data_IF_590971492664
#
_entry.id   IF_590971492664
#
_cell.length_a   1.000
_cell.length_b   1.000
_cell.length_c   1.000
_cell.angle_alpha   90.00
_cell.angle_beta   90.00
_cell.angle_gamma   90.00
#
_symmetry.space_group_name_H-M   'P 1'
#
loop_
_entity.id
_entity.type
_entity.pdbx_description
1 polymer ?
#
# COMPACT_ATOMS: atom_id res chain seq x y z
N UNK A 1 -26.71 -0.68 -32.95
CA UNK A 1 -25.27 -1.36 -32.41
C UNK A 1 -23.96 -0.79 -32.28
N UNK A 2 -23.99 0.36 -31.27
CA UNK A 2 -23.05 0.97 -30.55
C UNK A 2 -23.07 1.32 -28.83
N UNK A 3 -22.95 0.04 -27.98
CA UNK A 3 -23.26 0.28 -26.54
C UNK A 3 -22.26 -1.14 -26.31
N UNK A 4 -21.44 -1.50 -26.39
CA UNK A 4 -20.88 -2.71 -26.20
C UNK A 4 -19.60 -2.64 -25.51
N UNK A 5 -19.02 -1.59 -25.93
CA UNK A 5 -17.55 -1.39 -26.29
C UNK A 5 -16.48 -0.55 -24.50
N UNK A 6 -17.52 0.31 -24.17
CA UNK A 6 -17.70 0.54 -22.58
C UNK A 6 -17.22 -0.38 -21.28
N UNK A 7 -17.88 -1.23 -21.59
CA UNK A 7 -17.45 -2.05 -20.21
C UNK A 7 -16.47 -3.12 -20.16
N UNK A 8 -15.51 -3.21 -20.84
CA UNK A 8 -14.44 -3.69 -21.09
C UNK A 8 -12.98 -3.13 -19.75
N UNK A 9 -12.92 -2.03 -19.71
CA UNK A 9 -11.68 -1.20 -19.26
C UNK A 9 -11.95 -0.88 -17.82
N UNK A 10 -12.80 -1.17 -17.44
CA UNK A 10 -12.06 -0.91 -15.58
C UNK A 10 -12.47 -2.88 -14.98
N UNK A 11 -12.59 -3.99 -15.95
CA UNK A 11 -12.37 -5.17 -15.51
C UNK A 11 -10.95 -5.47 -15.66
N UNK A 12 -10.54 -5.02 -16.63
CA UNK A 12 -8.87 -4.97 -16.60
C UNK A 12 -7.50 -4.71 -15.45
N UNK A 13 -8.59 -3.62 -14.75
CA UNK A 13 -8.03 -2.71 -13.22
C UNK A 13 -7.37 -3.87 -12.28
N UNK A 14 -8.08 -4.75 -12.26
CA UNK A 14 -8.47 -6.04 -11.37
C UNK A 14 -7.42 -7.42 -12.17
N UNK A 15 -8.31 -7.68 -13.01
CA UNK A 15 -7.81 -9.21 -14.25
C UNK A 15 -5.96 -9.22 -13.83
N UNK A 16 -5.33 -7.57 -13.78
CA UNK A 16 -3.37 -7.89 -13.66
C UNK A 16 -3.37 -8.11 -12.50
N UNK A 17 -4.37 -8.00 -11.22
CA UNK A 17 -4.04 -9.21 -9.99
C UNK A 17 -3.92 -10.20 -10.21
N UNK A 18 -4.43 -10.47 -11.32
CA UNK A 18 -4.37 -11.81 -11.54
C UNK A 18 -2.62 -13.03 -12.09
N UNK A 19 -2.30 -12.05 -12.09
CA UNK A 19 -0.21 -12.30 -12.62
C UNK A 19 0.64 -11.76 -11.14
N UNK A 20 -0.26 -12.47 -9.76
CA UNK A 20 0.58 -12.40 -8.67
C UNK A 20 2.32 -13.13 -9.08
N UNK A 21 2.88 -12.02 -9.34
CA UNK A 21 4.72 -12.49 -9.58
C UNK A 21 4.82 -11.52 -10.38
N UNK A 22 4.51 -10.78 -11.50
CA UNK A 22 4.79 -9.11 -11.97
C UNK A 22 4.26 -8.50 -11.34
N UNK A 23 3.14 -8.24 -10.51
CA UNK A 23 3.37 -6.94 -10.16
C UNK A 23 3.76 -6.36 -8.99
N UNK A 24 4.71 -5.50 -8.94
CA UNK A 24 5.81 -4.89 -8.14
C UNK A 24 4.91 -3.45 -7.34
N UNK A 25 5.46 -3.21 -6.17
CA UNK A 25 4.72 -2.16 -5.37
C UNK A 25 5.90 -1.54 -4.79
N UNK A 26 6.40 -0.47 -4.81
CA UNK A 26 7.85 0.48 -4.39
C UNK A 26 6.45 1.24 -3.29
N UNK A 27 7.17 1.09 -1.60
CA UNK A 27 6.56 1.05 -0.58
C UNK A 27 7.44 2.84 -0.30
N UNK A 28 6.88 3.96 -0.14
CA UNK A 28 8.02 5.16 0.54
C UNK A 28 7.55 5.86 1.92
N UNK A 29 8.03 5.66 2.57
CA UNK A 29 7.55 6.06 3.89
C UNK A 29 8.98 7.52 4.07
N UNK A 30 7.86 8.63 4.30
CA UNK A 30 8.68 10.08 4.56
C UNK A 30 8.05 9.94 6.28
N UNK A 31 8.67 10.49 7.11
CA UNK A 31 8.60 11.55 8.05
C UNK A 31 9.15 12.71 7.84
N UNK A 32 7.93 13.80 8.32
CA UNK A 32 7.63 14.88 8.65
C UNK A 32 7.46 15.78 9.72
N UNK A 33 7.94 17.07 10.52
CA UNK A 33 6.97 18.10 11.50
C UNK A 33 5.75 18.18 11.22
N UNK A 34 4.80 17.86 11.80
CA UNK A 34 3.23 17.96 12.20
C UNK A 34 3.55 19.72 11.72
N UNK A 35 4.36 20.72 12.00
CA UNK A 35 4.09 22.24 11.59
C UNK A 35 3.97 22.05 9.56
N UNK A 36 4.86 21.55 8.94
CA UNK A 36 5.28 21.36 7.75
C UNK A 36 4.23 20.60 6.60
N UNK A 37 2.85 19.86 7.74
CA UNK A 37 2.12 19.16 6.69
C UNK A 37 1.42 20.16 5.74
N UNK A 38 0.46 21.25 6.03
CA UNK A 38 0.14 22.06 4.88
C UNK A 38 1.15 22.37 3.98
N UNK A 39 2.10 22.81 4.24
CA UNK A 39 2.89 23.19 2.96
C UNK A 39 3.47 21.97 1.66
N UNK A 40 3.59 20.73 2.83
CA UNK A 40 4.31 19.74 2.31
C UNK A 40 2.74 18.63 1.39
N UNK A 41 1.91 19.25 1.83
CA UNK A 41 0.70 18.73 0.95
C UNK A 41 0.22 19.60 -0.28
N UNK A 42 0.87 20.79 -0.41
CA UNK A 42 0.55 21.92 -1.54
C UNK A 42 1.63 21.47 -2.38
N UNK A 43 2.72 21.08 -1.97
CA UNK A 43 4.21 20.37 -3.03
C UNK A 43 3.77 19.27 -3.69
N UNK A 44 2.90 17.90 -3.18
CA UNK A 44 2.81 17.20 -3.15
C UNK A 44 1.68 17.08 -4.32
N UNK A 45 0.97 18.27 -5.18
CA UNK A 45 -0.39 18.13 -6.07
C UNK A 45 0.81 18.18 -7.38
N UNK A 46 2.07 19.18 -6.91
CA UNK A 46 3.02 18.74 -8.30
C UNK A 46 3.54 17.53 -8.60
N UNK A 47 4.02 17.03 -7.55
CA UNK A 47 4.30 15.02 -7.59
C UNK A 47 3.34 14.49 -8.69
N UNK A 48 2.45 13.91 -8.29
CA UNK A 48 1.21 14.06 -8.40
C UNK A 48 0.81 13.81 -9.88
N UNK A 49 0.99 15.00 -10.26
CA UNK A 49 0.86 15.42 -12.03
C UNK A 49 2.21 14.61 -12.73
N UNK A 50 3.03 14.22 -11.90
CA UNK A 50 4.42 13.60 -12.83
C UNK A 50 3.77 12.06 -12.76
N UNK A 51 2.83 11.96 -11.50
CA UNK A 51 2.41 10.15 -11.56
C UNK A 51 1.86 10.22 -12.75
N UNK A 52 0.26 10.97 -12.75
CA UNK A 52 -0.85 11.15 -13.90
C UNK A 52 0.35 11.03 -14.89
N UNK A 53 1.11 11.85 -15.68
CA UNK A 53 1.85 11.38 -16.76
C UNK A 53 2.51 10.24 -16.94
N UNK A 54 2.85 9.39 -15.82
CA UNK A 54 3.78 8.11 -15.72
C UNK A 54 2.35 6.95 -15.64
N UNK A 55 1.22 7.37 -15.33
CA UNK A 55 0.34 6.45 -15.55
C UNK A 55 -0.34 6.25 -17.23
N UNK A 56 -0.34 7.43 -17.79
CA UNK A 56 -1.02 7.73 -19.20
C UNK A 56 0.22 7.39 -20.04
N UNK A 57 1.31 7.50 -19.49
CA UNK A 57 2.51 6.66 -20.43
C UNK A 57 3.24 5.17 -20.15
N UNK A 58 1.68 4.75 -19.66
CA UNK A 58 1.42 3.37 -19.19
C UNK A 58 2.61 2.53 -18.41
N UNK A 59 3.64 3.07 -17.59
CA UNK A 59 4.55 2.96 -17.16
C UNK A 59 4.36 2.66 -15.38
N UNK A 60 3.15 3.90 -14.54
CA UNK A 60 3.19 3.52 -13.17
C UNK A 60 1.23 2.95 -13.79
N UNK A 61 0.98 1.80 -13.05
CA UNK A 61 -0.38 1.37 -12.83
C UNK A 61 -1.51 1.99 -12.04
N UNK A 62 -0.84 2.65 -11.16
CA UNK A 62 -1.35 3.45 -9.89
C UNK A 62 -0.21 4.02 -9.26
N UNK A 63 -1.17 5.20 -8.48
CA UNK A 63 -0.21 5.83 -7.17
C UNK A 63 -1.07 6.01 -5.85
N UNK A 64 -0.84 5.90 -4.80
CA UNK A 64 -1.70 6.32 -3.76
C UNK A 64 -0.70 6.89 -2.46
N UNK A 65 -1.12 7.46 -2.05
CA UNK A 65 -0.74 8.55 -0.92
C UNK A 65 -1.42 8.69 0.85
N UNK A 66 -0.82 8.20 1.75
CA UNK A 66 -1.59 7.71 3.03
C UNK A 66 -0.73 7.89 4.26
N UNK A 67 -1.49 8.47 5.01
CA UNK A 67 -0.88 9.21 6.14
C UNK A 67 -1.35 8.79 7.45
N UNK A 68 0.12 8.15 8.11
CA UNK A 68 -0.23 7.43 9.04
C UNK A 68 -0.89 8.19 10.29
N UNK A 69 -1.97 7.64 10.69
CA UNK A 69 -3.09 8.37 11.69
C UNK A 69 -2.89 8.02 13.54
N UNK A 70 -2.12 6.81 13.66
CA UNK A 70 -2.13 6.37 15.08
C UNK A 70 -0.68 6.29 15.72
N UNK A 71 0.10 7.33 15.16
CA UNK A 71 1.53 7.96 15.93
C UNK A 71 1.11 7.61 17.53
N UNK A 72 2.87 7.60 17.86
CA UNK A 72 2.64 7.31 19.51
C UNK A 72 2.18 8.67 19.78
N UNK A 73 1.31 9.03 21.24
CA UNK A 73 0.65 9.79 21.95
C UNK A 73 1.07 11.30 21.89
N UNK A 74 2.63 11.64 21.82
CA UNK A 74 3.21 12.80 21.97
C UNK A 74 4.14 12.86 20.63
N UNK A 75 3.60 12.70 19.68
CA UNK A 75 4.98 12.38 18.01
C UNK A 75 4.06 13.99 17.60
N UNK A 76 5.16 14.85 17.73
CA UNK A 76 5.42 16.12 17.13
C UNK A 76 5.38 16.27 15.26
N UNK A 77 5.41 14.67 14.72
CA UNK A 77 5.75 13.87 13.56
C UNK A 77 4.58 13.32 13.08
N UNK A 78 4.49 13.35 11.77
CA UNK A 78 3.77 12.62 10.91
C UNK A 78 4.62 11.91 9.93
N UNK A 79 4.07 10.29 9.60
CA UNK A 79 4.34 9.40 8.73
C UNK A 79 3.79 9.80 7.25
N UNK A 80 3.87 9.89 6.51
CA UNK A 80 3.50 9.60 4.84
C UNK A 80 3.99 8.44 4.26
N UNK A 81 3.38 7.22 3.55
CA UNK A 81 3.43 6.22 2.62
C UNK A 81 2.90 6.56 1.26
N UNK A 82 4.35 6.61 0.66
CA UNK A 82 3.50 6.61 -1.03
C UNK A 82 3.58 5.74 -1.31
N UNK A 83 2.64 4.78 -1.91
CA UNK A 83 2.88 3.52 -2.41
C UNK A 83 2.58 3.68 -3.95
N UNK A 84 3.43 3.23 -5.40
CA UNK A 84 3.82 3.18 -6.71
C UNK A 84 3.01 1.88 -6.68
N UNK A 85 2.58 1.52 -8.01
CA UNK A 85 2.13 0.12 -8.19
C UNK A 85 2.99 0.18 -9.83
N UNK A 86 3.24 -0.77 -10.55
CA UNK A 86 3.91 -1.15 -11.20
C UNK A 86 4.25 -2.60 -11.15
N UNK A 87 4.63 -2.69 -13.74
CA UNK A 87 5.04 -4.04 -13.42
C UNK A 87 6.53 -3.77 -13.49
N UNK A 88 7.34 -5.29 -13.44
CA UNK A 88 8.77 -5.32 -13.72
C UNK A 88 9.35 -4.56 -15.06
N UNK A 89 8.53 -4.88 -16.34
CA UNK A 89 8.71 -4.12 -17.62
C UNK A 89 8.58 -2.57 -17.46
N UNK A 90 7.41 -2.39 -16.68
CA UNK A 90 7.21 -0.85 -16.91
C UNK A 90 8.51 -0.16 -16.40
N UNK A 91 8.90 -0.86 -14.93
CA UNK A 91 9.74 -0.28 -14.34
C UNK A 91 10.66 0.08 -15.19
N UNK A 92 11.38 -0.61 -15.84
CA UNK A 92 12.63 -0.15 -16.38
C UNK A 92 12.54 0.86 -17.74
N UNK A 93 11.40 1.37 -17.63
CA UNK A 93 11.04 2.32 -18.77
C UNK A 93 10.46 3.69 -17.75
N UNK A 94 10.86 3.87 -16.31
CA UNK A 94 10.36 4.45 -15.52
C UNK A 94 11.56 5.64 -15.69
N UNK A 95 12.71 5.62 -16.28
CA UNK A 95 13.57 6.56 -16.36
C UNK A 95 13.49 7.74 -17.95
N UNK A 96 12.53 7.10 -18.72
CA UNK A 96 12.12 7.78 -20.07
C UNK A 96 11.15 8.80 -19.84
N UNK A 97 10.37 9.27 -18.62
CA UNK A 97 9.83 10.44 -18.79
C UNK A 97 10.10 11.63 -17.42
N UNK A 98 10.48 13.04 -17.92
CA UNK A 98 11.16 14.08 -17.98
C UNK A 98 11.32 13.78 -16.49
N UNK A 99 10.12 13.33 -15.80
CA UNK A 99 10.63 13.87 -14.09
C UNK A 99 9.84 15.10 -13.48
N UNK A 100 9.52 16.48 -14.97
CA UNK A 100 9.14 17.21 -14.59
C UNK A 100 7.81 17.99 -14.90
N UNK A 101 6.77 18.64 -13.67
CA UNK A 101 5.17 18.70 -13.90
C UNK A 101 5.33 19.59 -15.49
N UNK A 102 4.04 19.34 -16.39
CA UNK A 102 4.19 20.21 -17.40
C UNK A 102 3.44 21.48 -16.88
N UNK A 103 4.53 22.12 -17.93
CA UNK A 103 4.19 23.55 -17.89
C UNK A 103 4.75 24.42 -16.47
N UNK A 104 5.79 23.64 -16.20
CA UNK A 104 6.87 24.01 -14.88
C UNK A 104 8.76 24.22 -15.65
N UNK A 105 8.90 25.33 -15.25
CA UNK A 105 10.09 25.53 -15.88
C UNK A 105 10.86 24.81 -14.77
N UNK A 106 12.43 23.95 -15.18
CA UNK A 106 12.89 23.04 -14.88
C UNK A 106 13.79 23.57 -13.01
N UNK A 107 13.56 24.93 -13.76
CA UNK A 107 14.72 26.07 -12.04
C UNK A 107 13.31 25.78 -11.12
N UNK A 108 12.43 26.12 -11.29
CA UNK A 108 10.76 26.21 -10.60
C UNK A 108 10.83 24.98 -9.47
N UNK A 109 10.89 23.81 -10.96
CA UNK A 109 10.95 22.49 -10.38
C UNK A 109 12.24 22.11 -9.74
N UNK A 110 12.89 22.53 -9.46
CA UNK A 110 14.14 22.31 -8.73
C UNK A 110 14.28 22.71 -7.09
N UNK A 111 13.46 24.30 -7.39
CA UNK A 111 13.80 24.41 -5.85
C UNK A 111 12.26 23.82 -5.02
N UNK A 112 10.86 23.67 -5.79
CA UNK A 112 9.81 22.94 -5.07
C UNK A 112 10.72 21.50 -4.52
N UNK A 113 11.29 21.00 -5.55
CA UNK A 113 11.44 19.55 -4.92
C UNK A 113 12.94 19.90 -3.88
N UNK A 114 13.33 20.57 -4.01
CA UNK A 114 14.56 20.78 -2.84
C UNK A 114 13.71 20.91 -1.31
N UNK A 115 12.83 22.10 -1.88
CA UNK A 115 11.78 22.37 -0.18
C UNK A 115 11.15 21.25 0.11
N UNK A 116 10.47 20.87 -0.47
CA UNK A 116 9.36 19.20 -0.31
C UNK A 116 10.46 18.49 0.35
N UNK A 117 11.64 18.05 -0.12
CA UNK A 117 12.23 17.15 0.43
C UNK A 117 13.14 17.64 1.68
N UNK A 118 13.42 18.86 2.05
CA UNK A 118 13.92 19.07 3.29
C UNK A 118 12.79 19.08 4.25
N UNK A 119 11.39 19.02 4.06
CA UNK A 119 10.46 18.52 5.02
C UNK A 119 11.32 17.13 5.65
N UNK A 120 11.40 16.19 5.10
CA UNK A 120 11.46 14.87 5.42
C UNK A 120 12.96 14.84 6.17
N UNK A 121 12.41 14.48 7.53
CA UNK A 121 13.29 14.09 8.68
C UNK A 121 13.99 12.79 8.55
N UNK A 122 13.18 11.62 7.66
CA UNK A 122 13.32 10.17 7.94
C UNK A 122 12.69 9.49 6.33
N UNK A 123 13.47 8.95 6.03
CA UNK A 123 12.97 8.25 4.53
C UNK A 123 13.49 6.65 4.70
N UNK A 124 12.57 5.98 4.46
CA UNK A 124 12.80 4.76 4.46
C UNK A 124 11.92 4.16 2.95
N UNK A 125 12.48 3.59 1.82
CA UNK A 125 11.43 2.33 1.00
C UNK A 125 11.80 1.21 0.66
N UNK A 126 10.86 0.35 0.62
CA UNK A 126 10.98 -1.01 0.08
C UNK A 126 10.21 -1.42 -1.09
N UNK A 127 10.67 -2.05 -1.96
CA UNK A 127 10.02 -3.05 -2.84
C UNK A 127 9.14 -3.84 -2.50
N UNK A 128 8.41 -4.09 -2.78
CA UNK A 128 7.38 -5.77 -2.43
C UNK A 128 6.80 -6.19 -3.55
N UNK A 129 6.46 -7.88 -3.60
CA UNK A 129 6.01 -8.59 -4.75
C UNK A 129 4.77 -8.62 -4.02
N UNK A 130 3.76 -8.28 -4.79
CA UNK A 130 2.29 -8.89 -4.46
C UNK A 130 2.21 -10.23 -4.76
N UNK A 131 1.71 -11.06 -3.38
CA UNK A 131 1.41 -12.32 -3.51
C UNK A 131 -0.11 -12.55 -4.05
N UNK A 132 -1.04 -11.62 -3.32
CA UNK A 132 -2.69 -12.24 -3.65
C UNK A 132 -3.34 -11.70 -2.84
N UNK A 133 -4.59 -11.81 -2.74
CA UNK A 133 -5.63 -11.08 -2.00
C UNK A 133 -6.76 -10.58 -2.43
N UNK A 134 -7.70 -9.91 -2.19
CA UNK A 134 -8.96 -9.64 -2.64
C UNK A 134 -9.52 -8.00 -2.67
N UNK A 135 -10.95 -7.83 -3.26
CA UNK A 135 -11.61 -6.43 -3.48
C UNK A 135 -12.67 -6.95 -3.59
N UNK A 136 -13.43 -6.69 -2.07
CA UNK A 136 -15.12 -6.69 -2.07
C UNK A 136 -15.73 -5.16 -3.01
N UNK A 137 -14.78 -4.14 -3.03
CA UNK A 137 -15.79 -3.16 -3.92
C UNK A 137 -16.47 -3.31 -5.02
N UNK A 138 -17.64 -2.50 -5.22
CA UNK A 138 -18.42 -2.56 -6.34
C UNK A 138 -17.65 -1.59 -7.63
N UNK A 139 -18.56 -1.56 -8.90
CA UNK A 139 -18.01 -1.02 -9.67
C UNK A 139 -18.28 0.44 -9.34
N UNK A 140 -17.81 1.45 -9.26
CA UNK A 140 -18.03 2.85 -9.04
C UNK A 140 -17.91 2.89 -7.51
N UNK A 141 -18.03 2.07 -6.76
CA UNK A 141 -17.46 2.29 -5.03
C UNK A 141 -16.20 3.28 -5.14
N UNK A 142 -16.65 3.77 -3.92
CA UNK A 142 -15.05 4.81 -3.61
C UNK A 142 -13.97 3.86 -3.40
N UNK A 143 -12.26 4.12 -3.47
CA UNK A 143 -11.67 3.42 -2.70
C UNK A 143 -11.67 3.33 -1.29
N UNK A 144 -11.20 2.72 -0.55
CA UNK A 144 -10.68 2.72 0.74
C UNK A 144 -10.34 3.90 1.51
N UNK A 145 -10.87 4.51 2.40
CA UNK A 145 -9.99 5.53 3.44
C UNK A 145 -9.74 5.06 4.10
N UNK A 146 -9.35 4.37 4.28
CA UNK A 146 -8.16 3.56 5.65
C UNK A 146 -7.34 1.85 5.44
N UNK A 147 -6.61 2.19 5.62
CA UNK A 147 -5.46 0.84 5.31
C UNK A 147 -4.90 0.77 6.55
N UNK A 148 -5.42 -0.67 7.19
CA UNK A 148 -4.24 -1.05 8.58
C UNK A 148 -3.29 -2.07 7.54
N UNK A 149 -1.65 -1.33 8.43
CA UNK A 149 -0.58 -2.20 7.37
C UNK A 149 0.24 -2.92 8.28
N UNK A 150 0.16 -4.43 8.52
CA UNK A 150 0.45 -5.03 9.42
C UNK A 150 2.08 -5.68 9.14
N UNK A 151 3.47 -4.99 9.51
CA UNK A 151 4.62 -5.74 9.23
C UNK A 151 4.55 -7.20 9.88
N UNK A 152 5.12 -7.94 9.29
CA UNK A 152 5.72 -9.17 9.27
C UNK A 152 6.63 -9.74 9.78
N UNK A 153 7.35 -10.37 10.89
CA UNK A 153 8.83 -11.10 10.32
C UNK A 153 8.20 -12.60 10.38
N UNK A 154 8.83 -13.44 9.36
CA UNK A 154 8.91 -14.73 8.93
C UNK A 154 10.04 -15.62 8.75
N UNK A 155 10.12 -16.61 9.39
CA UNK A 155 11.22 -17.34 9.59
C UNK A 155 11.64 -18.08 7.57
N UNK A 156 12.92 -17.90 7.11
CA UNK A 156 12.86 -18.28 6.17
C UNK A 156 12.47 -19.43 5.60
N UNK A 157 12.89 -20.80 6.62
CA UNK A 157 12.18 -21.86 6.25
C UNK A 157 10.63 -22.14 6.08
N UNK A 158 9.47 -21.29 6.91
CA UNK A 158 8.26 -21.07 6.80
C UNK A 158 7.60 -20.42 6.11
N UNK A 159 8.25 -19.16 5.38
CA UNK A 159 7.59 -18.33 4.32
C UNK A 159 6.95 -19.00 2.81
N UNK A 160 6.66 -20.15 2.66
CA UNK A 160 6.05 -20.91 2.05
C UNK A 160 5.06 -21.41 2.40
N UNK A 161 5.07 -21.75 3.86
CA UNK A 161 3.91 -22.37 4.65
C UNK A 161 3.06 -21.23 4.97
N UNK A 162 3.87 -19.65 5.33
CA UNK A 162 3.22 -19.02 5.78
C UNK A 162 2.21 -18.17 4.35
N UNK A 163 2.69 -17.83 3.13
CA UNK A 163 2.12 -17.91 2.07
C UNK A 163 0.76 -18.59 1.84
N UNK A 164 1.51 -19.64 1.74
CA UNK A 164 -0.06 -20.76 1.92
C UNK A 164 -1.20 -20.77 2.90
N UNK A 165 -0.88 -20.10 3.90
CA UNK A 165 -1.57 -20.22 5.12
C UNK A 165 -2.61 -18.84 4.72
N UNK A 166 -1.99 -18.13 4.65
CA UNK A 166 -2.37 -16.61 4.83
C UNK A 166 -3.53 -16.55 3.51
N UNK A 167 -2.76 -17.27 2.32
CA UNK A 167 -3.88 -17.03 0.56
C UNK A 167 -4.72 -18.25 1.12
N UNK A 168 -4.85 -19.43 1.77
CA UNK A 168 -5.80 -20.34 1.86
C UNK A 168 -6.85 -20.31 3.01
N UNK A 169 -6.06 -19.42 3.86
CA UNK A 169 -7.04 -19.87 5.13
C UNK A 169 -7.26 -18.49 5.68
N UNK A 170 -6.56 -17.58 6.09
CA UNK A 170 -6.56 -16.01 6.19
C UNK A 170 -7.55 -15.36 5.07
N UNK A 171 -7.17 -15.33 4.38
CA UNK A 171 -7.89 -14.60 3.37
C UNK A 171 -9.65 -14.64 3.40
N UNK A 172 -9.87 -16.28 3.02
CA UNK A 172 -11.43 -16.42 2.59
C UNK A 172 -12.31 -15.77 4.00
N UNK A 173 -11.30 -16.22 5.29
CA UNK A 173 -11.79 -15.72 6.30
C UNK A 173 -12.02 -14.10 6.54
N UNK A 174 -10.93 -13.11 6.06
CA UNK A 174 -11.41 -11.78 5.85
C UNK A 174 -12.62 -11.29 5.07
N UNK A 175 -12.24 -12.07 3.93
CA UNK A 175 -13.56 -11.94 2.73
C UNK A 175 -14.46 -12.28 3.30
N UNK A 176 -15.09 -13.34 4.32
CA UNK A 176 -16.21 -13.46 4.71
C UNK A 176 -16.52 -12.46 5.88
N UNK A 177 -15.71 -11.82 6.46
CA UNK A 177 -16.02 -10.87 7.70
C UNK A 177 -15.81 -9.48 7.27
N UNK A 178 -16.20 -9.50 5.84
CA UNK A 178 -16.88 -7.77 5.17
C UNK A 178 -15.55 -6.76 5.34
N UNK A 179 -14.08 -7.39 5.13
CA UNK A 179 -13.21 -6.20 4.40
C UNK A 179 -13.73 -5.91 3.25
N UNK A 180 -13.16 -4.40 2.95
CA UNK A 180 -13.19 -3.97 1.63
C UNK A 180 -12.66 -4.60 0.71
N UNK A 181 -10.83 -4.99 1.10
CA UNK A 181 -10.15 -5.48 0.55
C UNK A 181 -8.82 -6.21 1.47
N UNK A 182 -8.16 -6.80 0.67
CA UNK A 182 -7.19 -7.32 1.64
C UNK A 182 -5.92 -7.78 0.75
N UNK A 183 -4.65 -7.52 1.37
CA UNK A 183 -3.70 -8.38 0.16
C UNK A 183 -2.02 -8.81 1.07
N UNK A 184 -1.43 -9.66 0.66
CA UNK A 184 -0.21 -10.00 0.79
C UNK A 184 0.86 -9.35 -0.04
N UNK A 185 1.51 -9.38 0.93
CA UNK A 185 3.21 -8.96 -0.03
C UNK A 185 4.30 -9.58 0.76
N UNK A 186 5.19 -9.42 -0.56
CA UNK A 186 6.68 -10.51 0.30
C UNK A 186 7.73 -9.17 0.09
N UNK A 187 8.72 -8.65 0.95
CA UNK A 187 9.56 -7.54 0.99
C UNK A 187 11.07 -8.69 -0.08
N UNK A 188 11.35 -7.61 -1.23
CA UNK A 188 12.15 -7.88 -2.19
C UNK A 188 13.75 -7.33 -1.95
N UNK A 189 13.70 -6.31 -1.31
CA UNK A 189 15.12 -5.57 -1.56
C UNK A 189 15.67 -5.18 -0.34
N UNK A 190 15.27 -6.44 0.63
CA UNK A 190 15.77 -5.74 1.92
C UNK A 190 15.87 -7.28 2.56
N UNK A 191 17.47 -7.72 3.34
CA UNK A 191 17.74 -9.07 3.14
C UNK A 191 18.92 -8.27 4.72
N UNK A 192 19.18 -9.23 5.62
CA UNK A 192 19.76 -9.09 6.65
C UNK A 192 19.32 -9.09 7.79
N UNK A 193 20.45 -9.72 9.03
CA UNK A 193 19.65 -10.00 10.76
C UNK A 193 18.95 -8.18 11.24
N UNK A 194 19.41 -7.34 10.68
CA UNK A 194 18.95 -6.40 11.32
C UNK A 194 17.32 -5.61 10.39
N UNK A 195 17.41 -6.27 9.13
CA UNK A 195 15.86 -6.45 8.44
C UNK A 195 14.66 -7.26 9.07
N UNK A 196 14.33 -7.01 10.10
CA UNK A 196 12.98 -7.54 11.00
C UNK A 196 11.83 -8.68 9.70
N UNK A 197 11.19 -6.93 8.99
CA UNK A 197 9.95 -7.02 7.75
C UNK A 197 10.31 -7.80 6.71
N UNK A 198 9.75 -8.84 6.84
CA UNK A 198 9.93 -9.90 5.14
C UNK A 198 8.46 -9.49 4.68
N UNK A 199 7.24 -9.49 5.12
CA UNK A 199 6.18 -9.38 4.73
C UNK A 199 5.36 -8.58 5.26
N UNK A 200 4.47 -7.74 4.35
CA UNK A 200 3.39 -6.95 4.84
C UNK A 200 1.88 -7.71 4.50
N UNK A 201 0.79 -7.79 5.49
CA UNK A 201 -0.75 -7.45 4.67
C UNK A 201 -0.90 -6.57 4.96
N UNK A 202 -2.13 -5.76 4.42
CA UNK A 202 -2.71 -4.80 4.08
C UNK A 202 -4.31 -4.67 4.12
N UNK A 203 -4.91 -4.67 5.46
CA UNK A 203 -6.38 -4.74 5.42
C UNK A 203 -6.85 -3.50 4.96
N UNK A 204 -8.18 -3.47 4.40
CA UNK A 204 -8.54 -2.44 4.04
C UNK A 204 -9.96 -1.76 4.18
N UNK A 205 -10.29 -1.06 4.53
CA UNK A 205 -11.77 -0.57 5.57
C UNK A 205 -12.38 1.04 5.48
N UNK A 206 -13.47 1.16 4.94
CA UNK A 206 -14.22 1.98 4.53
C UNK A 206 -14.39 3.64 5.74
N UNK A 207 -14.12 2.71 7.13
CA UNK A 207 -13.96 3.16 8.13
C UNK A 207 -13.42 3.32 9.15
N UNK A 208 -12.76 4.19 9.96
CA UNK A 208 -12.26 3.79 11.31
C UNK A 208 -13.19 2.90 12.28
N UNK A 209 -14.25 2.93 12.18
CA UNK A 209 -14.88 2.54 13.19
C UNK A 209 -14.86 0.91 12.90
N UNK A 210 -14.52 0.95 11.86
CA UNK A 210 -14.65 -0.96 11.26
C UNK A 210 -13.71 -1.80 11.83
N UNK A 211 -12.12 -0.84 11.44
CA UNK A 211 -10.99 -1.11 12.27
C UNK A 211 -11.34 -1.48 13.80
N UNK A 212 -11.98 -0.64 14.39
CA UNK A 212 -11.89 -0.54 15.59
C UNK A 212 -12.78 -2.01 16.29
N UNK A 213 -14.13 -2.09 15.62
CA UNK A 213 -14.95 -3.31 15.84
C UNK A 213 -13.87 -4.56 15.75
N UNK A 214 -13.28 -4.56 14.40
CA UNK A 214 -12.79 -6.00 13.97
C UNK A 214 -11.87 -6.04 15.33
N UNK A 215 -11.06 -5.03 16.10
CA UNK A 215 -9.97 -5.49 17.07
C UNK A 215 -10.72 -5.43 18.07
N UNK A 216 -12.01 -5.17 18.52
CA UNK A 216 -12.45 -5.35 19.64
C UNK A 216 -13.27 -6.91 19.73
N UNK A 217 -13.57 -7.05 18.40
CA UNK A 217 -14.41 -8.56 18.40
C UNK A 217 -13.38 -9.79 18.64
N UNK A 218 -12.63 -9.96 19.79
CA UNK A 218 -11.46 -11.33 20.04
C UNK A 218 -12.86 -12.61 20.45
N UNK A 219 -13.72 -12.25 20.85
CA UNK A 219 -14.37 -12.93 21.56
C UNK A 219 -15.38 -13.85 20.77
N UNK A 220 -15.53 -13.48 19.30
CA UNK A 220 -15.84 -14.47 18.36
C UNK A 220 -15.75 -15.82 17.26
N UNK A 221 -14.28 -15.47 17.72
CA UNK A 221 -12.92 -16.33 16.70
C UNK A 221 -14.17 -18.15 17.02
N UNK A 222 -14.13 -19.24 15.94
CA UNK A 222 -14.48 -20.09 15.61
C UNK A 222 -12.82 -21.21 16.33
N UNK A 223 -13.24 -21.99 17.02
CA UNK A 223 -12.23 -22.75 17.71
C UNK A 223 -11.31 -23.50 16.33
N UNK A 224 -11.66 -23.28 15.19
CA UNK A 224 -11.13 -23.47 13.99
C UNK A 224 -9.69 -22.49 13.85
N UNK A 225 -10.14 -21.38 13.48
CA UNK A 225 -9.43 -20.02 13.64
C UNK A 225 -8.77 -19.69 14.47
N UNK A 226 -8.77 -20.40 15.55
CA UNK A 226 -7.78 -19.91 17.38
C UNK A 226 -6.61 -20.92 16.65
N UNK A 227 -7.01 -22.30 16.38
CA UNK A 227 -6.09 -23.40 15.98
C UNK A 227 -5.25 -22.46 14.88
N UNK A 228 -6.08 -22.34 13.70
CA UNK A 228 -5.03 -21.65 12.83
C UNK A 228 -3.89 -20.66 12.76
N UNK A 229 -4.73 -19.75 14.12
CA UNK A 229 -3.79 -18.16 14.62
C UNK A 229 -2.73 -18.92 15.40
N UNK A 230 -3.03 -20.38 16.73
CA UNK A 230 -1.63 -20.76 17.27
C UNK A 230 -0.54 -21.61 16.04
N UNK A 231 -0.93 -21.92 15.00
CA UNK A 231 -0.36 -22.37 14.12
C UNK A 231 0.22 -21.26 13.29
N UNK A 232 -0.12 -20.19 12.98
CA UNK A 232 0.56 -19.02 12.50
C UNK A 232 1.21 -18.51 13.21
N UNK A 233 1.20 -18.56 14.72
CA UNK A 233 1.90 -17.67 15.77
C UNK A 233 3.76 -18.04 15.79
N UNK A 234 3.35 -19.25 15.31
CA UNK A 234 4.83 -20.45 15.46
C UNK A 234 6.06 -20.05 14.68
N UNK A 235 5.27 -19.27 13.41
CA UNK A 235 6.14 -19.47 12.01
C UNK A 235 6.17 -17.61 11.50
N UNK A 236 5.38 -16.56 12.07
CA UNK A 236 5.48 -15.18 12.52
C UNK A 236 5.41 -14.49 13.64
N UNK A 237 6.22 -13.29 13.36
CA UNK A 237 6.21 -12.46 14.37
C UNK A 237 5.21 -11.00 14.08
N UNK A 238 4.19 -10.49 14.54
CA UNK A 238 3.71 -9.24 14.49
C UNK A 238 4.36 -8.38 14.80
N UNK A 239 4.95 -7.48 13.79
CA UNK A 239 6.25 -6.72 14.59
C UNK A 239 5.65 -5.28 14.95
N UNK A 240 4.51 -5.04 13.94
CA UNK A 240 3.50 -3.56 13.97
C UNK A 240 2.11 -3.78 13.11
N UNK A 241 1.69 -2.64 13.61
CA UNK A 241 0.22 -2.76 13.21
C UNK A 241 -0.33 -0.97 13.18
N UNK A 242 -0.08 -0.97 11.57
CA UNK A 242 -0.12 0.77 11.45
C UNK A 242 -1.39 1.26 10.60
N UNK A 243 -2.00 2.15 11.07
CA UNK A 243 -3.39 2.55 10.33
C UNK A 243 -3.01 4.05 9.96
N UNK A 244 -3.23 3.92 8.57
CA UNK A 244 -2.90 4.65 7.52
C UNK A 244 -4.34 5.51 7.18
N UNK A 245 -4.95 6.59 6.92
CA UNK A 245 -5.41 7.23 6.25
C UNK A 245 -5.55 7.71 4.54
N UNK A 246 -6.31 7.40 3.76
CA UNK A 246 -5.65 8.22 2.38
C UNK A 246 -5.92 9.31 2.44
N UNK A 247 -4.76 9.76 1.69
CA UNK A 247 -4.71 11.46 1.61
C UNK A 247 -4.92 11.62 0.26
N UNK A 248 -4.77 11.04 -1.07
CA UNK A 248 -4.95 11.12 -2.20
C UNK A 248 -4.69 9.57 -3.08
N UNK A 249 -5.04 9.79 -4.39
CA UNK A 249 -4.18 8.28 -5.39
C UNK A 249 -4.89 9.08 -6.65
N UNK A 250 -4.45 8.14 -7.91
CA UNK A 250 -4.74 8.33 -9.38
C UNK A 250 -5.99 7.64 -9.50
N UNK A 251 -6.94 8.15 -10.08
CA UNK A 251 -8.37 7.94 -10.06
C UNK A 251 -8.18 7.59 -11.19
#
# INVERSE_FOLDING_TARGET
MKKIVLAFTLLLSFSVLAQAGEMRINMWYGTIDNSDIEEHLAFEKYFKSIWEQQKDAGILSNWEMWQLINPSEASTETTFLYVKFYTEENRKNSAQISGIPEGLAPETWDVIREKQMSHFKKIYSTDVSYKGGFNNSTEGSKPAEYAVINSMSVDWYSQATYESMELKTFMPINQKNGMSAWALTKVLDQFGAERKTNYYTVDFFDTLEEIYTQRSNTSSMKKSDVEANKKMDKIRSLLSSDIFRRVDNLD
#
